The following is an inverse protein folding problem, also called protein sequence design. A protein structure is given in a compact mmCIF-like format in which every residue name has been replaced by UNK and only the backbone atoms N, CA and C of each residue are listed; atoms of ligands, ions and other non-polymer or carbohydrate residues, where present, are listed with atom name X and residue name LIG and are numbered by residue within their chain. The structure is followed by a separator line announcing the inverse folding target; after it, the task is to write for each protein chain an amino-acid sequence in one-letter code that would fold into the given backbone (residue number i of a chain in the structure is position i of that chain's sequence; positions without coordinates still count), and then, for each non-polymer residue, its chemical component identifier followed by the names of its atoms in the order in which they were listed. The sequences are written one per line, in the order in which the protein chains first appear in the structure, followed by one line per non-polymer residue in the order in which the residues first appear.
data_IF_820401154923
#
_entry.id   IF_820401154923
#
_cell.length_a   1.000
_cell.length_b   1.000
_cell.length_c   1.000
_cell.angle_alpha   90.00
_cell.angle_beta   90.00
_cell.angle_gamma   90.00
#
_symmetry.space_group_name_H-M   'P 1'
#
loop_
_entity.id
_entity.type
_entity.pdbx_description
1 polymer ?
#
# COMPACT_ATOMS: atom_id res chain seq x y z
N UNK A 1 6.60 10.81 67.68
CA UNK A 1 8.07 10.23 66.66
C UNK A 1 7.42 9.06 66.41
N UNK A 2 6.58 9.20 64.87
CA UNK A 2 8.07 9.24 64.07
C UNK A 2 8.13 7.77 63.30
N UNK A 3 8.31 7.53 62.30
CA UNK A 3 8.15 6.47 61.30
C UNK A 3 7.21 5.45 61.08
N UNK A 4 7.28 4.85 59.57
CA UNK A 4 6.50 3.97 59.34
C UNK A 4 5.39 4.04 58.94
N UNK A 5 4.85 5.33 58.50
CA UNK A 5 3.89 5.24 57.36
C UNK A 5 4.17 6.71 55.85
N UNK A 6 5.66 5.98 55.29
CA UNK A 6 5.75 6.66 53.88
C UNK A 6 7.11 6.34 53.51
N UNK A 7 6.56 4.68 53.10
CA UNK A 7 7.76 3.77 52.23
C UNK A 7 6.73 3.40 51.25
N UNK A 8 5.32 3.08 52.00
CA UNK A 8 4.62 2.26 50.27
C UNK A 8 3.96 3.42 49.51
N UNK A 9 3.63 4.40 50.23
CA UNK A 9 2.86 5.74 49.56
C UNK A 9 4.09 6.85 48.17
N UNK A 10 5.68 6.79 48.96
CA UNK A 10 6.53 6.46 47.66
C UNK A 10 6.92 6.01 46.90
N UNK A 11 7.27 4.41 47.07
CA UNK A 11 6.68 3.70 46.09
C UNK A 11 5.72 3.61 44.71
N UNK A 12 5.08 4.26 45.15
CA UNK A 12 3.55 3.82 44.65
C UNK A 12 3.60 5.09 43.69
N UNK A 13 4.28 6.79 44.22
CA UNK A 13 4.44 7.56 43.37
C UNK A 13 5.73 6.83 42.67
N UNK A 14 6.83 6.45 42.62
CA UNK A 14 8.04 6.54 41.61
C UNK A 14 7.64 5.04 40.53
N UNK A 15 6.53 5.25 40.87
CA UNK A 15 6.27 3.67 39.69
C UNK A 15 4.82 4.39 38.94
N UNK A 16 4.80 5.56 39.61
CA UNK A 16 3.26 6.15 38.42
C UNK A 16 4.18 7.03 37.59
N UNK A 17 5.51 7.38 38.28
CA UNK A 17 6.64 8.00 37.33
C UNK A 17 7.03 7.51 35.85
N UNK A 18 7.17 6.58 36.42
CA UNK A 18 8.07 5.67 35.24
C UNK A 18 7.22 5.16 34.50
N UNK A 19 5.83 5.02 34.64
CA UNK A 19 4.93 4.80 33.39
C UNK A 19 4.62 5.79 32.78
N UNK A 20 4.80 7.28 33.20
CA UNK A 20 4.34 8.33 32.28
C UNK A 20 5.53 8.84 31.30
N UNK A 21 7.03 8.27 31.88
CA UNK A 21 8.19 8.34 30.56
C UNK A 21 8.50 6.93 29.57
N UNK A 22 7.56 6.14 29.64
CA UNK A 22 7.65 5.56 28.66
C UNK A 22 6.57 5.72 27.64
N UNK A 23 5.61 6.07 27.96
CA UNK A 23 4.57 7.42 27.24
C UNK A 23 4.99 8.29 25.84
N UNK A 24 5.98 9.26 27.04
CA UNK A 24 6.71 10.31 26.44
C UNK A 24 7.50 9.69 25.85
N UNK A 25 8.76 8.71 25.69
CA UNK A 25 9.58 8.40 24.71
C UNK A 25 9.17 8.00 23.19
N UNK A 26 7.73 7.39 22.92
CA UNK A 26 7.37 7.06 21.67
C UNK A 26 6.81 8.43 20.83
N UNK A 27 5.95 9.65 21.79
CA UNK A 27 5.96 10.32 21.24
C UNK A 27 7.34 11.54 20.92
N UNK A 28 8.13 11.58 21.77
CA UNK A 28 9.58 12.21 21.50
C UNK A 28 10.28 11.70 20.53
N UNK A 29 10.58 10.16 19.87
CA UNK A 29 11.07 9.78 18.84
C UNK A 29 9.91 9.71 17.54
N UNK A 30 9.18 9.73 17.92
CA UNK A 30 8.07 10.70 16.69
C UNK A 30 8.08 11.77 16.34
N UNK A 31 7.94 12.82 17.14
CA UNK A 31 8.94 14.25 16.98
C UNK A 31 10.25 14.74 16.73
N UNK A 32 10.95 13.27 17.41
CA UNK A 32 12.32 13.95 16.02
C UNK A 32 12.59 13.44 14.91
N UNK A 33 11.66 12.51 14.82
CA UNK A 33 11.73 12.16 12.97
C UNK A 33 10.89 13.12 12.14
N UNK A 34 9.57 13.80 12.54
CA UNK A 34 9.26 14.73 12.78
C UNK A 34 10.01 16.01 12.08
N UNK A 35 10.53 16.14 12.96
CA UNK A 35 11.86 17.28 12.77
C UNK A 35 12.87 17.17 11.64
N UNK A 36 13.68 15.59 11.61
CA UNK A 36 13.97 15.21 10.71
C UNK A 36 13.50 15.49 9.17
N UNK A 37 12.85 14.94 8.94
CA UNK A 37 12.01 14.97 7.94
C UNK A 37 11.87 15.99 7.34
N UNK A 38 11.07 17.19 8.21
CA UNK A 38 10.91 19.03 8.05
C UNK A 38 11.97 19.27 7.99
N UNK A 39 13.06 19.49 8.30
CA UNK A 39 14.64 19.84 8.60
C UNK A 39 15.34 19.39 7.01
N UNK A 40 14.88 18.45 6.69
CA UNK A 40 15.72 17.81 5.22
C UNK A 40 14.68 18.50 4.04
N UNK A 41 13.46 18.84 4.65
CA UNK A 41 12.58 19.71 3.64
C UNK A 41 12.38 21.05 3.53
N UNK A 42 13.31 21.51 4.48
CA UNK A 42 13.76 22.94 4.25
C UNK A 42 14.47 22.91 3.14
N UNK A 43 15.24 21.85 3.12
CA UNK A 43 16.98 22.44 2.11
C UNK A 43 16.17 21.73 0.93
N UNK A 44 15.10 21.01 0.97
CA UNK A 44 14.75 20.40 -0.52
C UNK A 44 13.73 21.03 -1.76
N UNK A 45 13.24 22.53 -0.56
CA UNK A 45 12.06 23.57 -1.38
C UNK A 45 12.80 24.75 -1.58
N UNK A 46 14.29 24.79 -2.31
CA UNK A 46 14.39 25.12 -2.76
C UNK A 46 15.42 25.23 -4.39
N UNK A 47 14.23 24.15 -4.21
CA UNK A 47 14.35 23.71 -6.03
C UNK A 47 13.07 23.71 -6.94
N UNK A 48 13.00 24.58 -7.76
CA UNK A 48 12.16 25.06 -8.71
C UNK A 48 10.54 25.81 -8.41
N UNK A 49 10.13 26.79 -7.42
CA UNK A 49 9.30 27.52 -7.23
C UNK A 49 8.38 27.94 -8.86
N UNK A 50 8.92 27.77 -9.99
CA UNK A 50 8.69 27.78 -11.14
C UNK A 50 8.11 26.80 -12.11
N UNK A 51 8.27 25.34 -11.69
CA UNK A 51 7.60 24.11 -12.19
C UNK A 51 6.16 24.28 -12.83
N UNK A 52 6.02 24.27 -14.45
CA UNK A 52 4.54 24.33 -14.74
C UNK A 52 4.19 22.86 -14.75
N UNK A 53 3.02 22.56 -14.97
CA UNK A 53 3.01 21.01 -14.75
C UNK A 53 2.70 20.41 -16.15
N UNK A 54 3.21 21.22 -17.40
CA UNK A 54 3.70 20.68 -18.24
C UNK A 54 5.55 19.99 -18.65
N UNK A 55 5.89 20.58 -17.86
CA UNK A 55 7.81 20.52 -17.83
C UNK A 55 7.90 18.69 -17.46
N UNK A 56 8.93 18.50 -18.66
CA UNK A 56 9.68 17.25 -18.45
C UNK A 56 8.29 15.91 -18.85
N UNK A 57 7.35 16.44 -19.26
CA UNK A 57 6.37 15.28 -20.48
C UNK A 57 6.87 15.42 -21.93
N UNK A 58 6.91 14.13 -21.71
CA UNK A 58 7.40 13.42 -22.94
C UNK A 58 5.29 12.67 -23.43
N UNK A 59 4.93 13.31 -23.96
CA UNK A 59 3.69 12.52 -24.73
C UNK A 59 3.75 11.45 -25.50
N UNK A 60 5.04 11.25 -25.99
CA UNK A 60 5.15 10.01 -26.88
C UNK A 60 5.27 9.14 -25.90
N UNK A 61 5.49 9.26 -24.65
CA UNK A 61 5.87 8.56 -23.67
C UNK A 61 4.94 8.12 -22.78
N UNK A 62 3.63 8.92 -22.98
CA UNK A 62 2.67 8.82 -21.86
C UNK A 62 2.02 7.64 -21.85
N UNK A 63 1.80 6.96 -20.83
CA UNK A 63 0.82 5.78 -20.34
C UNK A 63 -0.73 6.16 -20.35
N UNK A 64 -1.17 7.54 -20.53
CA UNK A 64 -2.54 7.80 -20.56
C UNK A 64 -2.41 8.50 -22.06
N UNK A 65 -3.55 8.05 -23.13
CA UNK A 65 -3.67 8.94 -24.52
C UNK A 65 -4.59 9.95 -24.19
N UNK A 66 -4.75 10.43 -25.82
CA UNK A 66 -5.17 11.70 -25.74
C UNK A 66 -4.86 12.97 -25.11
N UNK A 67 -4.42 13.35 -24.83
CA UNK A 67 -3.70 14.67 -24.01
C UNK A 67 -3.08 15.59 -24.95
N UNK A 68 -3.69 16.65 -25.49
CA UNK A 68 -3.14 17.89 -26.29
C UNK A 68 -3.12 18.86 -25.57
N UNK A 69 -1.96 19.81 -25.81
CA UNK A 69 -1.64 20.74 -25.22
C UNK A 69 -2.14 21.76 -25.69
N UNK A 70 -2.38 23.34 -25.08
CA UNK A 70 -3.02 24.25 -25.64
C UNK A 70 -4.21 24.23 -26.02
N UNK A 71 -5.30 23.14 -25.34
CA UNK A 71 -6.40 22.84 -25.27
C UNK A 71 -7.48 23.53 -24.40
N UNK A 72 -7.14 23.51 -23.26
CA UNK A 72 -7.79 24.57 -21.88
C UNK A 72 -7.26 25.04 -21.18
N UNK A 73 -8.03 26.76 -20.40
CA UNK A 73 -7.19 27.74 -19.84
C UNK A 73 -8.33 27.79 -18.65
N UNK A 74 -7.36 28.15 -17.53
CA UNK A 74 -8.05 28.55 -16.39
C UNK A 74 -7.48 30.05 -16.69
N UNK A 75 -8.59 31.01 -16.52
CA UNK A 75 -8.28 32.44 -16.48
C UNK A 75 -7.46 32.81 -17.56
N UNK A 76 -6.47 32.87 -18.15
CA UNK A 76 -6.22 33.40 -19.22
C UNK A 76 -4.69 32.50 -19.58
N UNK A 77 -4.41 31.59 -18.50
CA UNK A 77 -3.05 30.50 -19.00
C UNK A 77 -3.82 28.99 -19.57
N UNK A 78 -3.27 28.25 -20.06
CA UNK A 78 -3.40 27.27 -20.28
C UNK A 78 -3.05 26.62 -18.92
N UNK A 79 -3.85 24.96 -19.30
CA UNK A 79 -3.89 24.33 -17.59
C UNK A 79 -2.49 23.49 -17.21
N UNK A 80 -2.03 23.11 -18.57
CA UNK A 80 -0.70 22.52 -18.80
C UNK A 80 0.66 23.89 -18.29
N UNK A 81 0.09 24.78 -18.50
CA UNK A 81 1.36 26.07 -18.01
C UNK A 81 1.20 26.61 -16.56
N UNK A 82 0.33 26.29 -15.46
CA UNK A 82 -0.01 26.49 -14.43
C UNK A 82 0.80 25.52 -13.38
N UNK A 83 1.43 26.92 -13.01
CA UNK A 83 2.66 26.34 -11.79
C UNK A 83 1.98 25.15 -10.28
N UNK A 84 3.24 24.17 -10.58
CA UNK A 84 2.65 23.37 -9.16
C UNK A 84 2.81 24.46 -7.60
N UNK A 85 3.22 25.02 -7.61
CA UNK A 85 3.60 25.93 -6.32
C UNK A 85 2.21 26.80 -6.53
N UNK A 86 1.64 27.60 -7.38
CA UNK A 86 0.31 27.60 -7.26
C UNK A 86 -0.98 26.85 -6.84
N UNK A 87 -0.86 25.30 -7.01
CA UNK A 87 -1.74 24.07 -6.64
C UNK A 87 -1.29 24.09 -5.61
N UNK A 88 -0.07 24.42 -4.61
CA UNK A 88 -0.16 23.79 -3.09
C UNK A 88 -0.70 25.38 -2.72
N UNK A 89 -0.88 26.65 -2.92
CA UNK A 89 -1.62 27.29 -2.76
C UNK A 89 -2.98 27.31 -1.82
N UNK A 90 -3.69 27.18 -1.06
CA UNK A 90 -4.87 26.86 -1.01
C UNK A 90 -6.11 27.79 -1.65
N UNK A 91 -6.08 28.61 -1.58
CA UNK A 91 -7.08 29.52 -2.25
C UNK A 91 -7.14 29.82 -4.02
N UNK A 92 -6.06 29.45 -4.33
CA UNK A 92 -5.35 29.11 -5.06
C UNK A 92 -6.04 27.81 -6.02
N UNK A 93 -5.58 26.68 -5.21
CA UNK A 93 -6.11 25.24 -5.47
C UNK A 93 -7.86 25.07 -6.00
N UNK A 94 -8.43 25.72 -4.60
CA UNK A 94 -9.70 25.60 -4.04
C UNK A 94 -10.46 26.60 -5.78
N UNK A 95 -9.99 27.88 -6.20
CA UNK A 95 -10.43 28.36 -7.13
C UNK A 95 -10.57 27.81 -8.74
N UNK A 96 -9.42 26.91 -8.31
CA UNK A 96 -8.84 26.43 -9.68
C UNK A 96 -10.21 24.94 -9.86
N UNK A 97 -10.17 24.28 -8.71
CA UNK A 97 -10.83 23.09 -8.35
C UNK A 97 -12.46 23.61 -8.65
N UNK A 98 -12.59 24.58 -7.86
CA UNK A 98 -14.14 25.21 -8.15
C UNK A 98 -14.72 25.19 -9.93
N UNK A 99 -13.62 25.72 -10.58
CA UNK A 99 -13.28 26.15 -12.13
C UNK A 99 -13.59 24.59 -12.74
N UNK A 100 -12.60 23.53 -12.62
CA UNK A 100 -13.04 22.32 -12.88
C UNK A 100 -14.29 21.29 -13.03
N UNK A 101 -14.80 22.07 -11.48
CA UNK A 101 -16.23 21.23 -11.31
C UNK A 101 -17.15 22.41 -12.03
N UNK A 102 -17.04 23.27 -12.45
CA UNK A 102 -18.10 24.21 -13.55
C UNK A 102 -18.07 24.00 -14.71
N UNK A 103 -18.62 22.73 -15.07
CA UNK A 103 -19.63 22.08 -16.25
C UNK A 103 -19.95 23.20 -17.73
N UNK A 104 -19.86 22.89 -18.64
CA UNK A 104 -20.59 22.76 -19.94
C UNK A 104 -20.55 21.66 -20.45
N UNK A 105 -21.85 20.89 -20.24
CA UNK A 105 -21.55 19.47 -20.80
C UNK A 105 -21.67 19.28 -22.75
N UNK A 106 -21.40 20.23 -23.00
CA UNK A 106 -22.01 20.39 -24.69
C UNK A 106 -20.50 19.80 -25.51
N UNK A 107 -19.57 19.28 -24.84
CA UNK A 107 -17.76 19.32 -24.98
C UNK A 107 -17.54 17.84 -25.05
N UNK A 108 -17.28 17.56 -26.17
CA UNK A 108 -16.31 15.91 -26.20
C UNK A 108 -15.27 15.80 -25.10
N UNK A 109 -14.89 16.38 -24.80
CA UNK A 109 -13.59 16.27 -23.45
C UNK A 109 -13.41 17.79 -22.43
N UNK A 110 -13.30 17.29 -21.31
CA UNK A 110 -13.60 18.22 -20.13
C UNK A 110 -12.02 18.67 -19.65
N UNK A 111 -11.88 19.99 -19.05
CA UNK A 111 -10.99 20.33 -18.45
C UNK A 111 -10.54 19.66 -16.91
N UNK A 112 -11.29 19.14 -15.96
CA UNK A 112 -11.17 18.42 -14.98
C UNK A 112 -10.62 17.17 -15.92
N UNK A 113 -10.97 16.04 -16.38
CA UNK A 113 -10.38 14.48 -16.88
C UNK A 113 -9.16 14.93 -17.53
N UNK A 114 -8.87 16.34 -18.49
CA UNK A 114 -7.27 16.88 -19.20
C UNK A 114 -6.44 16.78 -17.84
N UNK A 115 -7.16 17.37 -16.57
CA UNK A 115 -5.96 17.90 -15.71
C UNK A 115 -5.68 16.43 -14.96
N UNK A 116 -6.59 15.36 -14.74
CA UNK A 116 -6.46 14.78 -14.19
C UNK A 116 -5.77 13.49 -15.03
N UNK A 117 -5.45 13.51 -16.27
CA UNK A 117 -4.45 12.62 -16.98
C UNK A 117 -3.44 13.64 -16.74
N UNK A 118 -3.12 15.17 -16.94
CA UNK A 118 -2.07 15.27 -17.32
C UNK A 118 -1.25 15.16 -15.81
N UNK A 119 -1.70 15.38 -14.84
CA UNK A 119 -1.15 15.04 -13.41
C UNK A 119 -0.74 13.52 -13.50
N UNK A 120 -1.52 12.66 -13.56
CA UNK A 120 -1.00 11.32 -13.51
C UNK A 120 0.29 11.00 -14.65
N UNK A 121 0.29 11.52 -15.56
CA UNK A 121 1.22 11.10 -16.53
C UNK A 121 2.53 12.25 -16.16
N UNK A 122 2.21 13.81 -15.32
CA UNK A 122 3.35 13.55 -14.70
C UNK A 122 4.08 13.39 -13.93
N UNK A 123 3.62 12.24 -13.12
CA UNK A 123 3.82 11.45 -11.70
C UNK A 123 4.43 10.40 -12.13
N UNK A 124 3.78 9.92 -13.47
CA UNK A 124 4.78 9.18 -14.03
C UNK A 124 5.98 9.41 -14.65
N UNK A 125 6.39 10.25 -15.10
CA UNK A 125 7.91 10.97 -15.77
C UNK A 125 8.42 11.70 -14.93
N UNK A 126 8.21 12.05 -13.62
CA UNK A 126 8.98 13.03 -13.19
C UNK A 126 8.35 12.70 -11.57
N UNK A 127 9.69 12.86 -10.50
CA UNK A 127 9.58 12.27 -8.74
C UNK A 127 9.49 13.57 -8.55
N UNK A 128 8.36 14.55 -8.54
CA UNK A 128 8.44 15.90 -7.96
C UNK A 128 6.90 15.60 -6.98
N UNK A 129 7.70 15.41 -5.88
CA UNK A 129 6.58 15.10 -4.81
C UNK A 129 5.29 16.00 -4.30
N UNK A 130 5.47 16.82 -4.69
CA UNK A 130 4.49 18.68 -4.78
C UNK A 130 3.43 18.02 -5.32
N UNK A 131 3.65 16.70 -6.59
CA UNK A 131 2.37 16.62 -7.46
C UNK A 131 1.78 15.37 -6.79
N UNK A 132 2.14 14.78 -5.67
CA UNK A 132 1.66 13.67 -4.80
C UNK A 132 0.44 14.33 -3.82
N UNK A 133 0.87 15.47 -2.98
CA UNK A 133 -0.12 16.34 -2.32
C UNK A 133 -1.04 16.91 -3.50
N UNK A 134 -0.84 17.13 -4.70
CA UNK A 134 -1.77 17.66 -5.64
C UNK A 134 -2.94 16.77 -5.77
N UNK A 135 -2.34 15.90 -6.09
CA UNK A 135 -3.52 14.71 -6.68
C UNK A 135 -4.43 14.11 -5.22
N UNK A 136 -3.20 13.95 -4.05
CA UNK A 136 -4.39 13.80 -2.70
C UNK A 136 -5.72 14.65 -2.39
N UNK A 137 -5.00 15.87 -3.08
CA UNK A 137 -6.18 16.90 -2.45
C UNK A 137 -7.44 16.96 -4.21
N UNK A 138 -6.87 16.40 -4.73
CA UNK A 138 -7.84 16.52 -5.52
C UNK A 138 -8.82 15.10 -5.40
N UNK A 139 -8.22 13.44 -5.18
CA UNK A 139 -8.62 12.20 -4.37
C UNK A 139 -10.10 12.86 -3.75
N UNK A 140 -9.06 14.58 -2.67
CA UNK A 140 -10.61 14.33 -1.37
C UNK A 140 -11.43 15.30 -1.43
N UNK A 141 -11.36 15.90 -2.74
CA UNK A 141 -12.30 17.13 -3.33
C UNK A 141 -13.68 15.88 -3.71
N UNK A 142 -15.32 15.96 -3.13
CA UNK A 142 -16.25 15.29 -3.27
C UNK A 142 -16.39 15.41 -4.81
N UNK A 143 -16.41 16.35 -5.47
CA UNK A 143 -16.73 16.03 -7.27
C UNK A 143 -15.91 15.95 -7.96
N UNK A 144 -14.66 16.17 -7.91
CA UNK A 144 -13.47 15.95 -8.75
C UNK A 144 -13.46 14.10 -8.87
N UNK A 145 -13.10 13.79 -7.35
CA UNK A 145 -12.76 12.70 -7.26
C UNK A 145 -13.80 11.15 -8.19
N UNK A 146 -15.22 11.39 -8.08
CA UNK A 146 -15.49 11.02 -9.42
C UNK A 146 -14.54 10.15 -10.67
N UNK A 147 -13.98 11.60 -11.17
CA UNK A 147 -13.36 11.50 -12.03
C UNK A 147 -12.00 10.69 -11.79
N UNK A 148 -11.30 10.21 -10.98
CA UNK A 148 -10.02 10.13 -10.88
C UNK A 148 -10.65 8.31 -11.01
N UNK A 149 -12.05 8.21 -10.46
CA UNK A 149 -12.45 6.98 -10.54
C UNK A 149 -12.68 6.52 -11.94
N UNK A 150 -12.86 6.68 -12.93
CA UNK A 150 -12.44 6.64 -14.67
C UNK A 150 -11.35 5.95 -14.73
N UNK A 151 -10.40 7.03 -13.95
CA UNK A 151 -8.80 6.17 -13.77
C UNK A 151 -7.87 5.31 -12.74
N UNK A 152 -9.27 4.49 -12.37
CA UNK A 152 -8.38 3.39 -11.21
C UNK A 152 -7.53 2.61 -11.63
N UNK A 153 -7.82 2.33 -12.70
CA UNK A 153 -6.63 1.37 -13.13
C UNK A 153 -5.22 1.64 -13.80
N UNK A 154 -5.18 3.45 -14.22
CA UNK A 154 -4.28 3.37 -14.70
C UNK A 154 -3.78 4.10 -13.14
N UNK A 155 -4.25 4.86 -12.11
CA UNK A 155 -3.74 4.91 -11.05
C UNK A 155 -2.97 3.60 -10.24
N UNK A 156 -3.78 2.95 -9.93
CA UNK A 156 -3.09 1.17 -9.46
C UNK A 156 -2.02 1.06 -9.97
N UNK A 157 -1.87 1.07 -11.50
CA UNK A 157 -0.89 1.33 -12.58
C UNK A 157 0.56 1.62 -11.84
N UNK A 158 -0.17 2.84 -12.09
CA UNK A 158 0.73 4.09 -11.76
C UNK A 158 1.72 4.21 -10.54
N UNK A 159 0.37 3.69 -9.51
CA UNK A 159 1.14 2.99 -7.91
C UNK A 159 2.20 2.08 -8.13
N UNK A 160 1.48 0.90 -8.57
CA UNK A 160 2.66 -0.57 -9.00
C UNK A 160 4.24 0.01 -9.32
N UNK A 161 4.06 1.16 -10.31
CA UNK A 161 4.73 0.90 -10.96
C UNK A 161 6.00 2.22 -10.05
N UNK A 162 5.67 2.94 -9.24
CA UNK A 162 6.47 3.98 -8.44
C UNK A 162 5.79 3.73 -6.64
N UNK A 163 5.78 2.87 -6.22
CA UNK A 163 5.24 2.45 -5.15
C UNK A 163 6.25 3.53 -4.10
N UNK A 164 7.31 3.50 -4.05
CA UNK A 164 7.85 4.68 -3.56
C UNK A 164 7.82 6.17 -3.16
N UNK A 165 6.99 7.03 -4.14
CA UNK A 165 6.73 7.70 -4.75
C UNK A 165 5.26 8.51 -4.10
N UNK A 166 4.44 7.47 -3.79
CA UNK A 166 2.98 7.50 -3.00
C UNK A 166 3.37 7.42 -1.69
N UNK A 167 4.40 6.78 -1.09
CA UNK A 167 4.45 6.42 0.28
C UNK A 167 5.29 7.62 0.96
N UNK A 168 6.67 8.12 0.25
CA UNK A 168 7.35 9.45 0.29
C UNK A 168 6.49 10.44 0.59
N UNK A 169 5.65 10.78 -0.50
CA UNK A 169 4.34 11.94 -0.90
C UNK A 169 3.57 11.93 0.45
N UNK A 170 2.72 11.07 0.51
CA UNK A 170 2.23 10.34 2.02
C UNK A 170 2.82 11.09 2.95
N UNK A 171 3.83 10.16 3.04
CA UNK A 171 4.93 10.59 4.71
C UNK A 171 4.94 11.95 4.91
N UNK A 172 5.90 12.49 3.75
CA UNK A 172 6.00 13.83 3.42
C UNK A 172 4.91 14.98 3.78
N UNK A 173 3.67 14.61 3.47
CA UNK A 173 2.66 15.89 3.53
C UNK A 173 1.45 15.09 4.53
N UNK A 174 1.82 14.12 5.44
CA UNK A 174 1.21 13.80 6.02
C UNK A 174 -0.01 13.84 5.57
N UNK A 175 -0.30 13.18 4.45
CA UNK A 175 -2.05 12.86 3.53
C UNK A 175 -2.04 11.54 2.92
N UNK A 176 -2.79 10.70 3.89
CA UNK A 176 -2.98 8.96 3.56
C UNK A 176 -3.73 8.92 2.77
N UNK A 177 -4.85 9.43 2.32
CA UNK A 177 -6.24 9.19 2.09
C UNK A 177 -5.96 8.70 0.56
N UNK A 178 -5.38 9.14 -0.17
CA UNK A 178 -5.23 8.12 -1.64
C UNK A 178 -4.46 6.86 -1.26
N UNK A 179 -3.08 6.69 -1.00
CA UNK A 179 -2.60 5.74 -0.58
C UNK A 179 -3.84 4.70 0.32
N UNK A 180 -4.56 5.32 1.10
CA UNK A 180 -5.20 4.14 1.93
C UNK A 180 -6.08 3.41 0.93
N UNK A 181 -6.73 4.10 0.20
CA UNK A 181 -7.73 4.17 -1.22
C UNK A 181 -7.32 2.88 -2.16
N UNK A 182 -6.19 3.64 -2.60
CA UNK A 182 -5.02 2.24 -3.49
C UNK A 182 -5.14 1.40 -2.73
N UNK A 183 -4.60 1.15 -1.16
CA UNK A 183 -4.28 0.07 -0.79
C UNK A 183 -5.54 -1.41 -0.36
N UNK A 184 -6.84 -0.29 -0.25
CA UNK A 184 -7.79 -0.75 0.30
C UNK A 184 -9.10 -1.13 -0.17
N UNK A 185 -9.19 -0.62 -1.22
CA UNK A 185 -10.34 -0.07 -2.34
C UNK A 185 -10.37 -1.28 -3.54
N UNK A 186 -8.87 0.02 -4.27
CA UNK A 186 -8.49 -0.69 -5.23
C UNK A 186 -8.25 -2.43 -5.42
N UNK A 187 -7.91 -3.21 -4.81
CA UNK A 187 -7.19 -4.44 -4.39
C UNK A 187 -8.64 -5.44 -5.29
N UNK A 188 -9.95 -5.06 -4.76
CA UNK A 188 -11.16 -5.89 -4.81
C UNK A 188 -11.04 -5.85 -6.49
N UNK A 189 -11.16 -5.10 -7.32
CA UNK A 189 -11.41 -4.72 -8.38
C UNK A 189 -9.83 -5.58 -9.63
N UNK A 190 -8.71 -5.79 -8.62
CA UNK A 190 -7.30 -5.25 -9.56
C UNK A 190 -6.28 -6.68 -9.19
N UNK A 191 -6.80 -7.27 -8.04
CA UNK A 191 -5.95 -8.00 -7.20
C UNK A 191 -6.57 -9.54 -7.27
N UNK A 192 -6.54 -10.93 -7.06
CA UNK A 192 -6.79 -11.67 -6.38
C UNK A 192 -6.32 -12.44 -4.90
N UNK A 193 -7.07 -12.84 -4.10
CA UNK A 193 -6.84 -13.21 -2.90
C UNK A 193 -7.38 -15.05 -2.61
N UNK A 194 -6.80 -15.45 -1.36
CA UNK A 194 -7.66 -16.75 -1.32
C UNK A 194 -9.40 -16.76 -1.54
N UNK A 195 -9.90 -16.09 -0.58
CA UNK A 195 -11.08 -15.90 -0.94
C UNK A 195 -11.80 -15.77 -2.30
N UNK A 196 -11.01 -15.30 -3.12
CA UNK A 196 -11.58 -15.05 -4.47
C UNK A 196 -11.40 -16.38 -5.22
N UNK A 197 -10.16 -17.27 -4.92
CA UNK A 197 -10.03 -18.88 -5.55
C UNK A 197 -10.85 -19.27 -4.66
N UNK A 198 -11.63 -19.68 -3.92
CA UNK A 198 -12.41 -20.64 -2.96
C UNK A 198 -13.68 -20.23 -3.56
N UNK A 199 -13.96 -19.16 -3.60
CA UNK A 199 -15.91 -18.77 -4.01
C UNK A 199 -15.66 -18.71 -5.27
N UNK A 200 -14.68 -18.73 -6.09
CA UNK A 200 -15.04 -19.23 -7.67
C UNK A 200 -14.64 -20.87 -7.60
N UNK A 201 -14.47 -21.96 -7.26
CA UNK A 201 -14.34 -23.29 -6.95
C UNK A 201 -12.28 -23.34 -7.78
N UNK A 202 -11.86 -22.10 -7.67
CA UNK A 202 -10.36 -22.27 -8.04
C UNK A 202 -9.71 -23.18 -7.20
N UNK A 203 -8.45 -24.04 -8.07
CA UNK A 203 -7.40 -24.47 -7.38
C UNK A 203 -6.25 -23.88 -7.49
N UNK A 204 -5.12 -23.63 -6.42
CA UNK A 204 -4.27 -22.67 -6.61
C UNK A 204 -3.12 -23.23 -5.77
N UNK A 205 -2.00 -23.95 -5.96
CA UNK A 205 -1.25 -24.27 -5.01
C UNK A 205 -0.33 -22.72 -4.76
N UNK A 206 -0.58 -22.11 -3.58
CA UNK A 206 0.96 -21.40 -3.70
C UNK A 206 1.85 -21.45 -2.74
N UNK A 207 3.22 -21.60 -3.39
CA UNK A 207 4.04 -21.95 -2.23
C UNK A 207 5.07 -21.01 -1.54
N UNK A 208 4.51 -19.98 -1.29
CA UNK A 208 5.11 -18.75 -0.37
C UNK A 208 4.34 -17.50 -0.64
N UNK A 209 4.76 -17.14 0.33
CA UNK A 209 3.99 -15.87 0.54
C UNK A 209 3.58 -15.20 -0.78
N UNK A 210 2.59 -14.49 -0.97
CA UNK A 210 1.97 -14.00 -2.62
C UNK A 210 1.15 -12.90 -2.18
N UNK A 211 1.63 -11.70 -3.19
CA UNK A 211 0.29 -10.97 -3.67
C UNK A 211 0.07 -11.18 -5.06
N UNK A 212 -1.18 -11.96 -5.53
CA UNK A 212 -1.23 -12.09 -7.09
C UNK A 212 -2.06 -11.04 -7.68
N UNK A 213 -1.63 -10.81 -9.49
CA UNK A 213 -2.27 -10.18 -9.63
C UNK A 213 -2.71 -11.16 -11.33
N UNK A 214 -3.48 -11.11 -11.60
CA UNK A 214 -3.94 -11.97 -12.89
C UNK A 214 -3.55 -11.49 -14.30
N UNK A 215 -3.20 -12.22 -15.24
CA UNK A 215 -2.62 -12.16 -16.21
C UNK A 215 -3.31 -10.97 -17.30
N UNK A 216 -4.61 -11.32 -17.63
CA UNK A 216 -6.03 -10.20 -17.97
C UNK A 216 -5.57 -8.32 -17.33
N UNK A 217 -5.49 -8.76 -16.53
CA UNK A 217 -5.38 -7.29 -15.39
C UNK A 217 -3.94 -6.84 -15.96
N UNK A 218 -2.77 -7.28 -15.60
CA UNK A 218 -1.52 -7.10 -16.17
C UNK A 218 -1.37 -6.89 -18.00
N UNK A 219 -2.34 -7.33 -18.62
CA UNK A 219 -1.90 -6.98 -19.88
C UNK A 219 -2.65 -5.78 -20.16
N UNK A 220 -3.85 -4.82 -19.54
CA UNK A 220 -4.84 -4.02 -19.50
C UNK A 220 -3.73 -2.98 -19.39
N UNK A 221 -2.63 -2.92 -18.54
CA UNK A 221 -1.54 -1.87 -18.43
C UNK A 221 -1.11 -0.92 -19.55
N UNK A 222 -0.54 -0.22 -19.49
CA UNK A 222 0.18 0.76 -20.63
C UNK A 222 1.54 1.55 -20.41
N UNK A 223 1.97 1.37 -19.49
CA UNK A 223 3.55 1.11 -18.90
C UNK A 223 4.14 -0.21 -19.32
N UNK A 224 4.89 0.16 -20.10
CA UNK A 224 5.62 -1.26 -20.61
C UNK A 224 7.07 -2.26 -19.81
N UNK A 225 7.27 -0.97 -19.20
CA UNK A 225 8.77 -1.64 -18.49
C UNK A 225 7.72 -2.08 -17.04
N UNK A 226 6.88 -1.68 -16.70
CA UNK A 226 6.01 -2.35 -15.59
C UNK A 226 5.12 -3.84 -15.84
N UNK A 227 4.70 -4.35 -17.35
CA UNK A 227 4.36 -5.09 -17.84
C UNK A 227 5.66 -6.15 -17.77
N UNK A 228 6.84 -5.50 -18.27
CA UNK A 228 7.53 -6.64 -18.36
C UNK A 228 8.02 -6.74 -17.00
N UNK A 229 8.63 -6.17 -16.50
CA UNK A 229 8.80 -6.55 -15.09
C UNK A 229 7.64 -7.47 -14.13
N UNK A 230 6.45 -7.27 -14.31
CA UNK A 230 5.55 -8.09 -13.57
C UNK A 230 6.09 -9.96 -14.38
N UNK A 231 5.73 -9.44 -15.42
CA UNK A 231 5.60 -10.72 -16.55
C UNK A 231 7.47 -11.54 -16.22
N UNK A 232 8.43 -10.90 -15.75
CA UNK A 232 9.47 -11.86 -15.14
C UNK A 232 9.18 -12.58 -13.42
N UNK A 233 8.17 -12.05 -13.01
CA UNK A 233 8.11 -12.51 -11.50
C UNK A 233 7.65 -13.92 -11.53
N UNK A 234 7.74 -14.78 -10.93
CA UNK A 234 7.00 -16.26 -10.35
C UNK A 234 5.55 -16.09 -10.48
N UNK A 235 5.25 -16.45 -11.52
CA UNK A 235 3.44 -17.06 -11.48
C UNK A 235 3.46 -18.08 -10.49
N UNK A 236 1.72 -18.33 -10.38
CA UNK A 236 1.08 -19.76 -9.88
C UNK A 236 0.01 -19.58 -11.04
N UNK A 237 -0.68 -21.29 -11.48
CA UNK A 237 -1.69 -21.31 -11.96
C UNK A 237 -2.79 -21.46 -11.08
N UNK A 238 -3.71 -21.13 -11.56
CA UNK A 238 -4.70 -21.09 -10.69
C UNK A 238 -5.96 -22.18 -12.20
N UNK A 239 -6.19 -23.05 -11.15
CA UNK A 239 -7.32 -23.84 -11.72
C UNK A 239 -8.76 -23.85 -11.44
N UNK A 240 -9.44 -23.51 -12.63
CA UNK A 240 -10.90 -23.07 -12.62
C UNK A 240 -12.41 -24.66 -12.92
N UNK A 241 -12.56 -25.12 -12.00
CA UNK A 241 -13.74 -25.72 -12.63
C UNK A 241 -14.64 -25.64 -13.21
N UNK A 242 -15.64 -25.97 -13.94
CA UNK A 242 -16.76 -25.37 -14.76
C UNK A 242 -17.69 -25.07 -13.89
N UNK A 243 -18.27 -23.54 -13.93
CA UNK A 243 -18.88 -23.06 -12.83
C UNK A 243 -20.17 -21.88 -13.83
N UNK A 244 -20.92 -21.00 -13.11
CA UNK A 244 -21.15 -20.12 -13.75
C UNK A 244 -20.46 -18.96 -14.18
N UNK A 245 -19.18 -18.96 -13.56
CA UNK A 245 -18.18 -17.79 -13.79
C UNK A 245 -16.94 -18.18 -14.69
N UNK A 246 -17.21 -19.18 -15.05
CA UNK A 246 -16.56 -20.24 -16.39
C UNK A 246 -17.03 -20.33 -17.21
N UNK A 247 -18.00 -20.01 -17.39
CA UNK A 247 -19.43 -20.26 -18.60
C UNK A 247 -19.58 -22.27 -18.73
N UNK A 248 -19.19 -22.88 -17.70
CA UNK A 248 -19.53 -24.31 -17.74
C UNK A 248 -18.34 -24.68 -18.29
N UNK A 249 -16.90 -23.91 -18.11
CA UNK A 249 -15.79 -24.66 -19.02
C UNK A 249 -14.47 -24.37 -17.78
N UNK A 250 -13.56 -25.64 -17.78
CA UNK A 250 -12.39 -25.38 -16.93
C UNK A 250 -11.68 -24.63 -17.71
N UNK A 251 -11.26 -23.50 -17.02
CA UNK A 251 -10.00 -22.71 -17.08
C UNK A 251 -9.09 -22.73 -16.45
N UNK A 252 -7.63 -22.28 -16.84
CA UNK A 252 -6.49 -22.03 -16.27
C UNK A 252 -6.23 -20.10 -16.40
N UNK A 253 -5.73 -19.57 -15.48
CA UNK A 253 -5.66 -18.26 -15.26
C UNK A 253 -4.01 -18.08 -14.69
N UNK A 254 -2.84 -17.61 -15.14
CA UNK A 254 -1.87 -17.23 -14.65
C UNK A 254 -1.98 -16.15 -13.49
N UNK A 255 -1.31 -16.50 -12.71
CA UNK A 255 -1.15 -15.09 -11.63
C UNK A 255 -0.01 -14.76 -11.32
N UNK A 256 0.65 -13.34 -11.38
CA UNK A 256 1.93 -13.16 -11.55
C UNK A 256 1.96 -12.81 -10.12
N UNK A 257 3.16 -13.06 -8.81
CA UNK A 257 3.17 -12.86 -7.61
C UNK A 257 4.11 -11.35 -7.77
N UNK A 258 3.51 -10.20 -7.15
CA UNK A 258 4.14 -9.00 -7.34
C UNK A 258 4.65 -8.76 -5.68
N UNK A 259 4.08 -9.82 -5.05
CA UNK A 259 5.09 -8.74 -3.66
C UNK A 259 6.14 -8.56 -3.75
N UNK A 260 7.34 -9.97 -4.28
CA UNK A 260 8.85 -9.43 -4.30
C UNK A 260 8.92 -7.96 -5.11
N UNK A 261 8.34 -7.58 -5.86
CA UNK A 261 8.45 -6.44 -6.68
C UNK A 261 8.56 -4.98 -5.75
N UNK A 262 7.23 -5.23 -5.31
CA UNK A 262 6.76 -4.17 -4.22
C UNK A 262 7.59 -3.91 -2.88
N UNK A 263 7.95 -5.24 -2.52
CA UNK A 263 9.16 -4.75 -1.21
C UNK A 263 10.63 -4.54 -1.55
N UNK A 264 10.87 -5.09 -2.61
CA UNK A 264 12.36 -4.82 -3.29
C UNK A 264 12.32 -3.31 -3.68
N UNK A 265 11.02 -2.35 -4.20
CA UNK A 265 11.05 -1.12 -4.82
C UNK A 265 11.07 -0.52 -3.65
N UNK A 266 10.35 -0.95 -2.46
CA UNK A 266 10.00 -0.38 -1.11
C UNK A 266 11.87 -0.17 -0.29
N UNK A 267 11.97 -1.03 -0.34
CA UNK A 267 13.56 -1.36 0.82
C UNK A 267 14.57 -0.44 -0.44
N UNK A 268 14.40 -0.48 -1.52
CA UNK A 268 15.70 0.15 -2.11
C UNK A 268 15.52 1.49 -2.62
N UNK A 269 14.48 2.07 -2.56
CA UNK A 269 14.05 3.60 -2.92
C UNK A 269 13.26 4.22 -1.45
N UNK A 270 13.40 3.73 -0.69
CA UNK A 270 13.06 4.71 0.69
C UNK A 270 14.12 4.73 1.54
N UNK A 271 14.65 5.86 2.12
CA UNK A 271 15.77 5.67 3.42
C UNK A 271 14.86 5.61 4.57
N UNK A 272 15.91 5.68 5.43
CA UNK A 272 15.62 4.57 7.15
C UNK A 272 14.37 5.49 7.57
N UNK A 273 14.25 6.82 7.20
CA UNK A 273 13.12 7.31 8.12
C UNK A 273 12.07 7.60 6.98
N UNK A 274 11.67 7.31 5.44
CA UNK A 274 10.92 7.01 4.56
C UNK A 274 10.46 5.65 5.62
N UNK A 275 11.08 4.63 5.13
CA UNK A 275 11.16 3.01 5.93
C UNK A 275 10.31 3.13 6.91
N UNK A 276 10.71 4.08 8.16
CA UNK A 276 10.49 4.08 9.00
C UNK A 276 8.56 4.60 9.17
N UNK A 277 8.38 5.71 8.29
CA UNK A 277 7.04 6.13 8.30
C UNK A 277 6.26 5.23 7.58
N UNK A 278 6.98 4.42 6.64
CA UNK A 278 6.33 3.27 6.09
C UNK A 278 5.53 2.02 6.99
N UNK A 279 6.67 1.80 7.56
CA UNK A 279 5.92 0.76 8.66
C UNK A 279 5.27 1.19 10.01
N UNK A 280 5.21 2.53 10.22
CA UNK A 280 4.11 2.97 11.35
C UNK A 280 2.88 3.23 10.66
N UNK A 281 2.59 3.95 9.57
CA UNK A 281 1.16 4.30 9.01
C UNK A 281 0.37 3.33 8.43
N UNK A 282 1.64 2.82 7.31
CA UNK A 282 0.61 1.50 6.43
C UNK A 282 1.09 -0.14 6.95
N UNK A 283 1.92 -0.19 7.29
CA UNK A 283 2.21 -1.65 8.35
C UNK A 283 2.24 -2.48 7.16
N UNK A 284 1.85 -2.52 5.72
CA UNK A 284 2.20 -3.36 4.82
C UNK A 284 1.05 -2.75 3.64
N UNK A 285 1.83 -2.74 2.24
CA UNK A 285 0.75 -3.12 1.01
C UNK A 285 0.24 -4.04 1.37
N UNK A 286 -1.55 -3.90 0.97
CA UNK A 286 -2.49 -4.67 -0.11
C UNK A 286 -2.12 -6.30 1.46
N UNK A 287 -2.27 -5.69 2.64
CA UNK A 287 -2.24 -7.06 3.58
C UNK A 287 -3.17 -7.62 3.41
N UNK A 288 -4.74 -7.23 3.24
CA UNK A 288 -5.58 -8.12 3.22
C UNK A 288 -5.46 -9.20 1.94
N UNK A 289 -5.01 -8.76 1.06
CA UNK A 289 -4.89 -9.50 -0.45
C UNK A 289 -3.83 -10.34 -1.00
N UNK A 290 -2.76 -10.30 0.80
CA UNK A 290 -1.40 -11.06 0.36
C UNK A 290 -2.01 -12.65 1.29
N UNK A 291 -2.04 -13.53 0.41
CA UNK A 291 -1.74 -15.02 0.68
C UNK A 291 -0.79 -15.27 1.48
N UNK A 292 -0.97 -15.81 2.76
CA UNK A 292 0.20 -15.82 3.55
C UNK A 292 0.44 -17.42 3.82
N UNK A 293 1.61 -17.54 3.40
CA UNK A 293 2.25 -19.02 3.27
C UNK A 293 3.39 -19.54 4.66
N UNK A 294 2.69 -20.02 5.52
CA UNK A 294 3.58 -20.57 7.10
C UNK A 294 4.14 -21.86 7.33
N UNK A 295 5.43 -21.69 7.35
CA UNK A 295 5.76 -23.11 7.57
C UNK A 295 6.48 -23.28 8.81
N UNK A 296 6.81 -24.97 9.93
CA UNK A 296 7.01 -24.64 11.13
C UNK A 296 8.70 -24.71 10.85
N UNK A 297 8.94 -23.81 11.62
CA UNK A 297 10.98 -24.20 11.74
C UNK A 297 10.98 -24.15 13.05
N UNK A 298 11.68 -25.08 13.30
CA UNK A 298 12.53 -25.72 14.60
C UNK A 298 13.69 -26.15 14.70
N UNK A 299 15.12 -25.62 15.57
CA UNK A 299 16.23 -26.27 15.28
C UNK A 299 15.98 -27.57 16.16
N UNK A 300 15.03 -28.13 16.74
CA UNK A 300 14.95 -29.61 17.61
C UNK A 300 14.26 -30.58 16.15
N UNK A 301 14.46 -29.51 14.67
CA UNK A 301 13.92 -30.82 13.60
C UNK A 301 11.65 -30.77 13.64
N UNK A 302 11.20 -30.33 14.62
CA UNK A 302 10.03 -30.62 15.08
C UNK A 302 9.87 -29.81 15.74
N UNK A 303 7.91 -29.28 16.13
CA UNK A 303 7.61 -28.48 16.96
C UNK A 303 6.11 -29.09 17.66
N UNK A 304 5.84 -29.25 18.82
CA UNK A 304 4.94 -29.54 19.47
C UNK A 304 3.46 -29.08 18.88
N UNK A 305 2.51 -29.45 18.62
CA UNK A 305 1.32 -28.59 18.43
C UNK A 305 0.51 -29.01 19.56
N UNK A 306 -0.12 -28.40 20.77
CA UNK A 306 -0.54 -28.28 21.59
C UNK A 306 -2.31 -27.65 21.88
N UNK A 307 -2.76 -28.48 22.87
CA UNK A 307 -4.31 -28.22 23.61
C UNK A 307 -4.19 -26.66 23.56
N UNK A 308 -3.74 -25.79 24.30
CA UNK A 308 -3.59 -24.44 24.80
C UNK A 308 -2.62 -23.96 24.71
N UNK A 309 -2.92 -22.49 25.13
CA UNK A 309 -1.57 -21.64 24.77
C UNK A 309 -0.57 -21.73 25.69
N UNK A 310 0.20 -23.02 25.72
CA UNK A 310 1.36 -23.48 27.58
C UNK A 310 2.33 -24.36 26.91
N UNK A 311 3.22 -24.35 26.97
CA UNK A 311 4.47 -25.02 26.56
C UNK A 311 4.18 -26.41 27.82
N UNK A 312 3.68 -26.10 28.73
CA UNK A 312 2.81 -27.50 29.61
C UNK A 312 1.76 -28.27 29.34
N UNK A 313 1.06 -27.64 28.20
CA UNK A 313 -0.33 -27.82 27.77
C UNK A 313 0.16 -29.62 26.99
N UNK A 314 -1.09 -30.13 26.97
CA UNK A 314 -1.05 -31.53 26.40
C UNK A 314 -0.97 -31.67 24.58
N UNK A 315 0.31 -32.34 24.05
CA UNK A 315 0.50 -32.71 23.31
C UNK A 315 -0.50 -33.02 22.00
N UNK A 316 -0.82 -32.35 20.99
CA UNK A 316 -1.66 -33.00 19.94
C UNK A 316 -0.97 -33.66 18.95
N UNK A 317 -0.19 -33.49 18.31
CA UNK A 317 1.09 -33.81 17.42
C UNK A 317 2.19 -32.45 17.06
N UNK A 318 2.87 -34.30 16.43
CA UNK A 318 4.46 -33.62 16.43
C UNK A 318 4.43 -32.82 15.11
N UNK A 319 4.49 -31.50 14.71
CA UNK A 319 4.74 -31.07 13.45
C UNK A 319 6.41 -31.23 12.94
N UNK A 320 6.57 -31.55 11.74
CA UNK A 320 8.07 -31.57 11.28
C UNK A 320 8.62 -30.02 11.05
N UNK A 321 9.71 -29.73 10.75
CA UNK A 321 10.69 -28.44 10.75
C UNK A 321 10.32 -28.40 8.79
N UNK A 322 10.00 -27.18 8.03
CA UNK A 322 9.37 -27.45 6.76
C UNK A 322 8.20 -27.51 6.86
N UNK A 323 6.89 -28.32 7.54
CA UNK A 323 5.91 -28.65 7.29
C UNK A 323 5.25 -26.96 7.12
N UNK A 324 4.36 -26.75 5.84
CA UNK A 324 3.42 -26.02 5.59
C UNK A 324 2.22 -26.06 6.68
N UNK A 325 1.76 -24.98 7.34
CA UNK A 325 0.24 -24.92 8.59
C UNK A 325 -0.46 -24.04 7.77
N UNK A 326 -2.02 -24.15 8.04
CA UNK A 326 -2.55 -22.92 8.30
C UNK A 326 -2.65 -21.99 9.63
N UNK A 327 -2.51 -20.59 9.67
CA UNK A 327 -2.09 -20.32 10.97
C UNK A 327 -3.83 -19.84 10.80
N UNK A 328 -4.73 -19.82 11.77
CA UNK A 328 -6.15 -19.64 12.26
C UNK A 328 -6.05 -18.12 13.21
N UNK A 329 -5.45 -17.91 13.66
CA UNK A 329 -5.32 -16.92 15.08
C UNK A 329 -3.86 -17.07 15.70
N UNK A 330 -3.70 -15.51 14.86
CA UNK A 330 -1.90 -15.05 15.01
C UNK A 330 -2.03 -13.80 16.90
N UNK A 331 -2.81 -13.88 17.16
CA UNK A 331 -2.98 -13.15 18.40
C UNK A 331 -2.39 -13.30 19.59
N UNK A 332 -1.14 -12.49 19.87
CA UNK A 332 -0.46 -13.05 20.88
C UNK A 332 1.21 -14.31 20.49
N UNK A 333 1.87 -14.53 21.68
CA UNK A 333 2.32 -15.41 21.31
C UNK A 333 2.19 -16.94 21.48
N UNK A 334 0.92 -17.66 21.56
CA UNK A 334 0.80 -18.68 21.07
C UNK A 334 -0.54 -18.73 19.46
N UNK A 335 0.07 -19.27 18.64
CA UNK A 335 -0.84 -18.98 17.70
C UNK A 335 -1.79 -19.93 17.29
N UNK A 336 -3.24 -20.32 17.12
CA UNK A 336 -3.96 -21.46 16.67
C UNK A 336 -3.67 -21.67 15.38
N UNK A 337 -3.23 -23.19 14.74
CA UNK A 337 -2.97 -23.61 13.52
C UNK A 337 -3.40 -24.76 13.41
N UNK A 338 -3.89 -24.78 12.34
CA UNK A 338 -4.46 -26.39 11.39
C UNK A 338 -3.32 -27.08 10.62
N UNK A 339 -2.82 -28.38 10.83
CA UNK A 339 -2.24 -29.21 10.19
C UNK A 339 -2.32 -29.50 8.78
N UNK A 340 -1.36 -29.99 8.34
CA UNK A 340 -1.90 -31.35 7.07
C UNK A 340 -2.64 -32.40 7.11
N UNK A 341 -2.84 -32.78 8.73
CA UNK A 341 -3.52 -33.92 9.28
C UNK A 341 -4.81 -33.45 9.98
N UNK A 342 -5.03 -31.96 9.63
CA UNK A 342 -6.38 -31.76 9.88
C UNK A 342 -6.68 -31.48 11.69
N UNK A 343 -5.48 -31.40 12.34
CA UNK A 343 -5.49 -31.12 13.64
C UNK A 343 -5.53 -29.53 14.00
N UNK A 344 -5.98 -29.08 15.00
CA UNK A 344 -6.14 -27.75 15.45
C UNK A 344 -5.43 -27.70 16.52
N UNK A 345 -4.68 -26.65 16.86
CA UNK A 345 -4.06 -26.32 18.24
C UNK A 345 -2.98 -25.25 18.33
N UNK A 346 -2.52 -25.03 19.26
CA UNK A 346 -1.71 -24.07 19.52
C UNK A 346 0.07 -24.30 19.30
N UNK A 347 0.71 -23.41 18.57
CA UNK A 347 2.33 -23.30 18.51
C UNK A 347 2.82 -22.18 18.47
N UNK A 348 3.74 -21.99 19.53
CA UNK A 348 4.69 -20.86 19.54
C UNK A 348 5.09 -19.95 18.82
N UNK A 349 5.00 -18.69 18.36
CA UNK A 349 4.95 -18.11 17.18
C UNK A 349 6.61 -18.17 16.87
N UNK A 350 7.60 -18.28 17.87
CA UNK A 350 8.80 -18.42 17.34
C UNK A 350 9.04 -19.58 16.50
N UNK A 351 8.55 -20.35 16.18
CA UNK A 351 8.45 -21.59 16.00
C UNK A 351 7.68 -21.51 14.29
N UNK A 352 6.92 -20.48 13.75
CA UNK A 352 5.85 -20.36 12.64
C UNK A 352 7.23 -19.35 12.04
N UNK A 353 7.21 -19.69 10.69
CA UNK A 353 7.87 -18.76 9.96
C UNK A 353 6.97 -18.60 8.45
N UNK A 354 6.64 -17.13 8.07
CA UNK A 354 6.23 -16.81 6.86
C UNK A 354 7.33 -17.00 5.86
N UNK A 355 6.77 -18.14 4.70
CA UNK A 355 7.50 -18.10 3.52
C UNK A 355 7.41 -17.00 2.49
#
# INVERSE_FOLDING_TARGET
MEMILDVNRMRMLLLVVFLILIGCKKADDKNELRNQIAEQNININNTNNNAKLSDGIDLSKSFIKDIEFHKFKYENEFIENIKISSLQDNLFRMKFFNFLNKRNFDKGEYEQVYFIKLLLVRIQQTNDEELYYVLNELFNDNSLSYHLEDYELSLFELFLYKPSFFIRGACLFKKNNLVDYINKSLPSALLTNEKYFVDNLADCDVEKSSLLIDEETVDKFSIKELKEKIKTQSFVNAYFSPSITTAWKSKTIVEYNILPLLEQNIKSNLNEVEQKCYRDEFKSLFESYIIHVYKIQDSDGFTNLRKEKSSTSAIIEKIKSGEKIQVLNNSGDWWLVRTNSDNKGYVYKSKIKSE
#
